data_IF_102892812115
#
_entry.id   IF_102892812115
#
_cell.length_a   1.000
_cell.length_b   1.000
_cell.length_c   1.000
_cell.angle_alpha   90.00
_cell.angle_beta   90.00
_cell.angle_gamma   90.00
#
_symmetry.space_group_name_H-M   'P 1'
#
loop_
_entity.id
_entity.type
_entity.pdbx_description
1 polymer ?
#
# COMPACT_ATOMS: atom_id res chain seq x y z
N UNK A 1 19.75 -7.91 -17.23
CA UNK A 1 19.28 -8.66 -15.77
C UNK A 1 17.45 -9.64 -16.16
N UNK A 2 17.46 -10.31 -17.46
CA UNK A 2 16.20 -10.59 -17.65
C UNK A 2 16.15 -11.92 -17.19
N UNK A 3 16.72 -12.97 -16.33
CA UNK A 3 17.08 -14.40 -16.33
C UNK A 3 15.70 -14.79 -14.88
N UNK A 4 14.96 -14.10 -14.43
CA UNK A 4 14.37 -14.50 -12.97
C UNK A 4 12.81 -14.77 -13.41
N UNK A 5 12.79 -14.07 -14.68
CA UNK A 5 11.28 -14.05 -14.89
C UNK A 5 10.47 -15.35 -15.93
N UNK A 6 11.69 -16.19 -16.32
CA UNK A 6 11.16 -17.39 -16.60
C UNK A 6 10.53 -19.04 -15.56
N UNK A 7 10.94 -18.61 -14.29
CA UNK A 7 10.79 -19.73 -13.34
C UNK A 7 10.01 -19.87 -12.63
N UNK A 8 8.18 -19.61 -13.18
CA UNK A 8 7.36 -19.74 -12.41
C UNK A 8 6.05 -20.55 -12.91
N UNK A 9 6.71 -21.96 -13.82
CA UNK A 9 5.89 -23.13 -13.97
C UNK A 9 5.98 -23.85 -13.02
N UNK A 10 5.51 -22.87 -11.63
CA UNK A 10 5.53 -23.26 -10.51
C UNK A 10 4.07 -24.10 -10.06
N UNK A 11 3.82 -25.21 -9.43
CA UNK A 11 2.91 -25.90 -8.92
C UNK A 11 1.55 -25.03 -8.64
N UNK A 12 0.40 -25.10 -9.19
CA UNK A 12 -0.81 -24.66 -9.23
C UNK A 12 -1.82 -25.58 -8.32
N UNK A 13 -1.26 -25.94 -7.34
CA UNK A 13 -2.47 -27.02 -6.28
C UNK A 13 -3.34 -26.26 -5.90
N UNK A 14 -4.69 -26.80 -6.16
CA UNK A 14 -6.12 -25.84 -5.58
C UNK A 14 -6.55 -27.01 -4.56
N UNK A 15 -6.82 -26.92 -3.55
CA UNK A 15 -7.72 -27.05 -2.03
C UNK A 15 -8.92 -26.98 -2.12
N UNK A 16 -9.84 -27.00 -1.15
CA UNK A 16 -10.83 -27.53 -0.61
C UNK A 16 -10.43 -27.33 1.38
N UNK A 17 -10.53 -26.60 2.08
CA UNK A 17 -10.10 -26.84 3.60
C UNK A 17 -10.86 -25.92 4.29
N UNK A 18 -11.58 -26.60 5.45
CA UNK A 18 -12.71 -26.47 6.29
C UNK A 18 -11.66 -25.48 7.71
N UNK A 19 -12.60 -24.38 7.72
CA UNK A 19 -12.19 -23.19 9.09
C UNK A 19 -11.53 -23.66 9.96
N UNK A 20 -11.85 -24.93 10.66
CA UNK A 20 -11.02 -25.19 11.61
C UNK A 20 -9.89 -26.04 11.09
N UNK A 21 -9.77 -26.81 9.97
CA UNK A 21 -8.12 -27.13 9.60
C UNK A 21 -7.84 -26.24 9.34
N UNK A 22 -7.96 -24.43 8.76
CA UNK A 22 -7.34 -23.64 8.07
C UNK A 22 -6.92 -23.34 9.51
N UNK A 23 -7.37 -23.01 10.67
CA UNK A 23 -6.89 -22.35 11.67
C UNK A 23 -5.56 -23.38 12.25
N UNK A 24 -5.81 -24.72 12.31
CA UNK A 24 -4.70 -25.38 12.22
C UNK A 24 -3.21 -24.77 11.68
N UNK A 25 -3.69 -24.59 10.64
CA UNK A 25 -2.60 -24.74 9.78
C UNK A 25 -2.04 -22.83 9.37
N UNK A 26 -2.91 -22.31 10.33
CA UNK A 26 -2.35 -20.65 10.67
C UNK A 26 -1.53 -20.98 11.77
N UNK A 27 -1.64 -21.76 12.56
CA UNK A 27 -1.40 -21.92 14.00
C UNK A 27 0.33 -22.70 13.76
N UNK A 28 0.08 -23.41 12.29
CA UNK A 28 1.77 -23.71 12.17
C UNK A 28 2.15 -23.15 11.41
N UNK A 29 1.59 -22.13 10.33
CA UNK A 29 2.21 -21.24 9.74
C UNK A 29 3.02 -20.09 10.90
N UNK A 30 2.59 -19.90 11.86
CA UNK A 30 2.84 -18.70 12.82
C UNK A 30 4.07 -19.04 13.65
N UNK A 31 4.80 -20.52 13.52
CA UNK A 31 5.75 -20.83 13.95
C UNK A 31 6.68 -20.03 13.19
N UNK A 32 6.78 -19.81 11.75
CA UNK A 32 7.78 -19.47 10.52
C UNK A 32 7.50 -18.04 10.05
N UNK A 33 5.87 -17.99 10.15
CA UNK A 33 5.92 -16.62 9.36
C UNK A 33 4.68 -15.65 10.51
N UNK A 34 5.15 -14.43 10.54
CA UNK A 34 3.72 -13.35 11.20
C UNK A 34 2.84 -13.22 9.86
N UNK A 35 1.84 -13.53 10.12
CA UNK A 35 0.56 -13.95 9.79
C UNK A 35 -0.24 -12.18 9.27
N UNK A 36 -0.13 -11.04 8.83
CA UNK A 36 -0.91 -10.18 8.75
C UNK A 36 -2.41 -10.44 7.29
N UNK A 37 -3.47 -10.17 7.84
CA UNK A 37 -4.71 -9.72 7.15
C UNK A 37 -5.83 -8.62 7.86
N UNK A 38 -6.29 -7.81 6.86
CA UNK A 38 -7.56 -7.31 7.67
C UNK A 38 -8.39 -7.70 8.42
N UNK A 39 -8.36 -7.40 9.74
CA UNK A 39 -9.97 -7.62 10.67
C UNK A 39 -10.09 -6.23 11.85
N UNK A 40 -10.93 -6.17 12.57
CA UNK A 40 -11.87 -6.12 12.57
C UNK A 40 -11.16 -5.05 14.11
N UNK A 41 -10.83 -3.83 14.12
CA UNK A 41 -10.68 -2.71 15.64
C UNK A 41 -12.03 -2.96 16.37
N UNK A 42 -12.49 -3.80 17.12
CA UNK A 42 -12.83 -4.09 18.50
C UNK A 42 -13.14 -2.81 18.70
N UNK A 43 -12.55 -1.50 19.07
CA UNK A 43 -12.81 -0.68 19.76
C UNK A 43 -13.69 0.13 18.82
N UNK A 44 -12.94 0.93 17.36
CA UNK A 44 -13.67 1.17 16.32
C UNK A 44 -14.09 1.50 15.67
N UNK A 45 -14.65 0.00 15.41
CA UNK A 45 -15.35 -0.73 14.26
C UNK A 45 -14.87 -0.58 13.08
N UNK A 46 -13.25 -0.34 12.97
CA UNK A 46 -12.36 -0.40 11.76
C UNK A 46 -11.45 -1.23 11.09
N UNK A 47 -11.87 -1.51 9.65
CA UNK A 47 -10.64 -3.07 9.37
C UNK A 47 -9.36 -2.32 9.28
N UNK A 48 -8.69 -2.88 9.93
CA UNK A 48 -7.10 -2.65 10.03
C UNK A 48 -6.46 -3.95 9.77
N UNK A 49 -5.17 -3.71 9.51
CA UNK A 49 -4.12 -5.13 8.98
C UNK A 49 -3.51 -4.73 10.84
N UNK A 50 -3.96 -6.17 10.65
CA UNK A 50 -2.90 -6.96 12.44
C UNK A 50 -2.44 -8.03 11.90
N UNK A 51 -1.85 -8.53 12.82
CA UNK A 51 -1.05 -10.25 12.93
C UNK A 51 -2.27 -10.93 13.34
N UNK A 52 -2.63 -12.24 13.25
CA UNK A 52 -3.79 -12.67 12.97
C UNK A 52 -3.36 -14.15 13.45
N UNK A 53 -4.17 -15.04 14.26
CA UNK A 53 -3.92 -16.78 14.30
C UNK A 53 -5.12 -17.63 14.06
N UNK A 54 -6.62 -16.64 13.75
CA UNK A 54 -7.54 -17.45 13.17
C UNK A 54 -8.06 -17.08 11.99
N UNK A 55 -8.41 -17.75 11.40
CA UNK A 55 -9.20 -17.60 10.34
C UNK A 55 -10.21 -17.05 10.27
N UNK A 56 -11.12 -16.47 11.37
CA UNK A 56 -12.44 -15.92 11.60
C UNK A 56 -12.25 -14.70 12.11
N UNK A 57 -11.02 -14.33 12.48
CA UNK A 57 -9.97 -12.66 12.57
C UNK A 57 -10.33 -11.90 11.14
N UNK A 58 -10.10 -12.56 9.88
CA UNK A 58 -10.01 -12.06 8.95
C UNK A 58 -11.51 -11.82 8.33
N UNK A 59 -11.41 -10.13 8.14
CA UNK A 59 -12.54 -9.68 7.43
C UNK A 59 -12.06 -9.67 5.58
N UNK A 60 -13.12 -10.35 4.89
CA UNK A 60 -12.78 -10.32 3.32
C UNK A 60 -14.19 -10.21 2.60
N UNK A 61 -15.00 -9.51 3.73
CA UNK A 61 -16.35 -9.31 2.60
C UNK A 61 -16.50 -8.01 2.33
N UNK A 62 -15.48 -7.17 2.93
CA UNK A 62 -15.47 -5.83 2.88
C UNK A 62 -14.24 -5.11 2.45
N UNK A 63 -13.70 -3.64 1.84
CA UNK A 63 -12.94 -2.95 2.20
C UNK A 63 -11.93 -2.79 3.35
N UNK A 64 -11.06 -3.17 3.81
CA UNK A 64 -10.18 -2.35 4.97
C UNK A 64 -9.88 -0.60 4.92
N UNK A 65 -9.80 -0.53 5.95
CA UNK A 65 -9.91 0.98 5.99
C UNK A 65 -8.69 1.86 5.49
N UNK A 66 -7.51 0.78 6.15
CA UNK A 66 -6.23 1.08 5.91
C UNK A 66 -5.47 0.16 4.88
N UNK A 67 -4.21 0.34 4.08
CA UNK A 67 -3.44 -0.39 3.52
C UNK A 67 -2.06 -1.52 4.44
N UNK A 68 -2.05 -2.38 3.82
CA UNK A 68 -1.12 -3.47 4.88
C UNK A 68 0.00 -3.24 4.67
N UNK A 69 0.97 -1.67 4.45
CA UNK A 69 2.00 -1.29 3.83
C UNK A 69 2.91 -1.03 5.90
N UNK A 70 1.57 -0.82 6.78
CA UNK A 70 2.44 -1.35 8.16
C UNK A 70 3.40 -2.48 8.29
N UNK A 71 2.70 -3.90 7.60
CA UNK A 71 3.54 -4.90 8.01
C UNK A 71 5.00 -4.53 7.79
N UNK A 72 5.09 -4.45 6.62
CA UNK A 72 6.67 -4.11 5.90
C UNK A 72 7.56 -2.87 5.82
N UNK A 73 6.43 -2.12 5.85
CA UNK A 73 7.18 -0.49 6.16
C UNK A 73 6.15 0.06 7.48
N UNK A 74 7.12 0.27 8.22
CA UNK A 74 6.45 0.35 10.18
C UNK A 74 6.35 2.39 9.62
N UNK A 75 5.09 2.32 10.89
CA UNK A 75 4.59 3.64 11.05
C UNK A 75 5.85 4.55 11.69
N UNK A 76 6.74 4.36 12.20
CA UNK A 76 7.45 4.29 12.76
C UNK A 76 8.80 3.17 13.09
N UNK A 77 10.35 3.82 13.01
CA UNK A 77 10.68 2.80 12.81
C UNK A 77 12.26 3.20 13.04
N UNK A 78 12.80 2.72 14.27
CA UNK A 78 14.32 3.34 14.58
C UNK A 78 15.03 2.59 13.35
N UNK A 79 16.24 3.66 13.28
CA UNK A 79 16.94 3.55 11.82
C UNK A 79 18.68 3.25 12.63
N UNK A 80 19.00 3.95 13.75
CA UNK A 80 20.22 4.18 14.51
C UNK A 80 19.89 4.82 16.00
N UNK A 81 20.90 4.18 16.76
CA UNK A 81 20.90 4.46 18.12
C UNK A 81 21.89 5.43 18.42
N UNK A 82 21.96 6.13 18.84
CA UNK A 82 22.85 7.18 19.38
C UNK A 82 23.33 6.26 20.10
N UNK A 83 24.76 6.44 20.68
CA UNK A 83 25.68 5.86 21.78
C UNK A 83 26.78 6.97 22.50
N UNK A 84 27.31 6.61 23.86
CA UNK A 84 28.40 7.84 23.84
C UNK A 84 29.70 7.21 23.10
N UNK A 85 29.62 6.12 22.17
CA UNK A 85 31.14 5.59 21.84
C UNK A 85 30.36 5.31 20.48
N UNK A 86 29.93 6.18 19.67
CA UNK A 86 28.82 6.37 18.34
C UNK A 86 27.59 5.74 17.96
N UNK A 87 27.30 5.48 16.78
CA UNK A 87 26.08 5.23 16.33
C UNK A 87 26.40 3.87 15.89
N UNK A 88 24.82 3.32 16.55
CA UNK A 88 24.48 2.13 16.11
C UNK A 88 23.51 1.66 15.11
N UNK A 89 23.38 0.94 13.59
CA UNK A 89 22.56 0.32 13.02
C UNK A 89 21.41 -0.25 13.92
N UNK A 90 19.89 0.14 13.85
CA UNK A 90 18.91 -0.70 14.24
C UNK A 90 18.64 -2.47 13.50
N UNK A 91 18.73 -3.16 14.44
CA UNK A 91 18.42 -4.93 13.46
C UNK A 91 16.88 -5.20 13.56
N UNK A 92 16.65 -6.22 13.03
CA UNK A 92 15.06 -6.61 13.45
C UNK A 92 15.11 -7.09 14.53
N UNK A 93 14.27 -7.30 15.28
CA UNK A 93 13.56 -7.94 16.39
C UNK A 93 12.94 -9.01 16.05
N UNK A 94 12.46 -9.23 15.02
CA UNK A 94 11.62 -10.66 14.63
C UNK A 94 12.24 -11.45 13.54
N UNK A 95 12.28 -12.55 13.03
CA UNK A 95 13.49 -12.72 12.10
C UNK A 95 12.45 -13.48 11.32
N UNK A 96 11.23 -13.90 11.44
CA UNK A 96 9.96 -14.75 10.72
C UNK A 96 9.92 -13.85 9.33
N UNK A 97 9.19 -14.74 8.33
CA UNK A 97 9.33 -14.22 7.36
C UNK A 97 7.44 -13.13 7.84
N UNK A 98 7.12 -12.41 6.87
CA UNK A 98 5.59 -12.14 7.01
C UNK A 98 5.10 -12.54 5.80
N UNK A 99 4.40 -13.21 5.84
CA UNK A 99 2.61 -13.78 4.86
C UNK A 99 1.66 -12.60 5.08
N UNK A 100 1.28 -11.88 4.11
CA UNK A 100 0.36 -10.81 4.11
C UNK A 100 -0.89 -10.91 3.14
N UNK A 101 -2.34 -11.47 4.15
CA UNK A 101 -3.43 -11.70 3.13
C UNK A 101 -3.72 -10.07 2.44
N UNK A 102 -3.90 -9.80 1.30
CA UNK A 102 -3.39 -8.49 0.27
C UNK A 102 -4.89 -8.81 -0.72
N UNK A 103 -5.50 -7.73 -1.34
CA UNK A 103 -6.12 -7.77 -2.25
C UNK A 103 -5.13 -7.42 -3.25
N UNK A 104 -5.18 -7.52 -4.64
CA UNK A 104 -4.84 -6.95 -6.00
C UNK A 104 -4.27 -5.72 -6.28
N UNK A 105 -5.34 -4.87 -5.70
CA UNK A 105 -4.69 -3.31 -5.62
C UNK A 105 -3.33 -3.17 -4.48
N UNK A 106 -3.42 -3.83 -3.48
CA UNK A 106 -2.60 -3.42 -2.21
C UNK A 106 -1.29 -4.48 -2.60
N UNK A 107 -1.48 -5.73 -3.56
CA UNK A 107 0.10 -6.33 -3.82
C UNK A 107 0.69 -5.68 -4.90
N UNK A 108 -0.42 -4.65 -5.92
CA UNK A 108 0.08 -3.69 -6.39
C UNK A 108 0.90 -2.59 -6.37
N UNK A 109 -0.11 -2.26 -4.86
CA UNK A 109 0.57 -0.75 -4.27
C UNK A 109 2.00 -1.27 -3.89
N UNK A 110 2.37 -2.26 -3.27
CA UNK A 110 3.53 -2.43 -3.09
C UNK A 110 4.60 -2.71 -3.96
N UNK A 111 4.69 -3.13 -5.26
CA UNK A 111 5.21 -3.04 -6.70
C UNK A 111 5.36 -1.57 -6.50
N UNK A 112 4.51 -0.50 -6.63
CA UNK A 112 4.89 0.87 -6.56
C UNK A 112 5.83 1.38 -5.68
N UNK A 113 6.00 1.02 -4.44
CA UNK A 113 7.18 1.43 -3.32
C UNK A 113 7.90 0.82 -3.70
N UNK A 114 8.20 -0.50 -4.50
CA UNK A 114 9.40 -1.57 -4.72
C UNK A 114 10.24 -0.44 -5.92
N UNK A 115 9.20 0.07 -6.49
CA UNK A 115 10.20 0.78 -7.92
C UNK A 115 10.90 2.84 -6.87
N UNK A 116 9.87 2.81 -5.60
CA UNK A 116 10.69 4.31 -5.27
C UNK A 116 11.80 3.59 -4.07
N UNK A 117 12.05 2.70 -3.47
CA UNK A 117 12.27 2.34 -2.56
C UNK A 117 13.59 1.84 -2.88
N UNK A 118 13.96 1.25 -3.88
CA UNK A 118 14.50 0.09 -4.68
C UNK A 118 14.96 0.21 -6.18
N UNK A 119 14.42 0.92 -6.41
CA UNK A 119 14.61 1.35 -8.06
C UNK A 119 14.83 2.35 -8.06
N UNK A 120 14.58 3.95 -7.95
CA UNK A 120 14.25 5.07 -7.64
C UNK A 120 15.51 5.72 -7.26
N UNK A 121 17.09 5.50 -8.34
CA UNK A 121 18.44 5.80 -7.93
C UNK A 121 19.12 4.94 -8.31
N UNK A 122 20.32 6.17 -7.86
CA UNK A 122 21.73 4.69 -7.13
C UNK A 122 22.03 4.03 -6.20
N UNK A 123 20.45 4.25 -5.11
CA UNK A 123 20.93 3.18 -3.89
C UNK A 123 19.74 2.79 -3.53
N UNK A 124 19.96 1.56 -3.35
CA UNK A 124 18.10 0.96 -2.26
C UNK A 124 18.23 1.31 -1.07
N UNK A 125 16.87 1.47 -0.09
CA UNK A 125 16.50 1.70 0.67
C UNK A 125 16.93 0.44 2.11
N UNK A 126 17.98 0.22 2.05
CA UNK A 126 18.75 -0.42 3.46
C UNK A 126 16.98 -1.09 4.34
N UNK A 127 16.31 -0.59 4.94
CA UNK A 127 15.76 -0.38 6.26
C UNK A 127 14.03 -0.67 5.50
N UNK A 128 13.80 -0.53 3.88
CA UNK A 128 12.58 -1.08 3.40
C UNK A 128 12.61 -2.36 2.63
N UNK A 129 14.03 -2.43 2.25
CA UNK A 129 14.96 -3.41 1.86
C UNK A 129 14.42 -4.85 2.87
N UNK A 130 15.31 -5.05 3.96
CA UNK A 130 15.39 -5.41 5.01
C UNK A 130 13.79 -6.27 5.24
N UNK A 131 12.83 -5.53 5.62
CA UNK A 131 11.26 -6.10 5.61
C UNK A 131 10.83 -6.25 4.32
N UNK A 132 10.91 -5.91 3.31
CA UNK A 132 10.30 -6.22 1.70
C UNK A 132 10.74 -7.38 1.53
N UNK A 133 12.07 -7.86 1.59
CA UNK A 133 12.14 -9.65 1.10
C UNK A 133 11.76 -10.50 1.91
N UNK A 134 11.08 -10.16 3.36
CA UNK A 134 10.75 -10.84 4.09
C UNK A 134 8.77 -11.29 3.72
N UNK A 135 8.26 -10.46 2.63
CA UNK A 135 6.93 -10.36 2.95
C UNK A 135 6.54 -11.22 1.26
N UNK A 136 5.79 -12.20 2.10
CA UNK A 136 4.91 -12.99 0.96
C UNK A 136 3.74 -12.40 0.75
N UNK A 137 2.63 -12.97 -0.12
CA UNK A 137 1.17 -12.36 -0.69
C UNK A 137 0.60 -13.38 -0.48
N UNK A 138 -0.92 -13.46 0.01
CA UNK A 138 -2.08 -14.40 -0.16
C UNK A 138 -2.86 -13.63 -0.30
N UNK A 139 -2.73 -13.65 -2.10
CA UNK A 139 -4.03 -12.94 -2.64
C UNK A 139 -5.57 -13.55 -2.20
N UNK A 140 -6.21 -11.94 -1.54
CA UNK A 140 -7.82 -12.57 -1.32
C UNK A 140 -7.78 -11.96 -2.36
N UNK A 141 -9.03 -13.24 -3.00
CA UNK A 141 -10.49 -12.05 -3.82
C UNK A 141 -11.08 -11.22 -3.73
N UNK A 142 -11.73 -10.03 -4.30
CA UNK A 142 -12.48 -9.32 -4.05
C UNK A 142 -14.05 -10.08 -4.06
N UNK A 143 -14.64 -9.99 -3.56
CA UNK A 143 -16.09 -11.03 -3.33
C UNK A 143 -16.98 -9.87 -4.34
N UNK A 144 -16.84 -9.16 -4.67
CA UNK A 144 -17.43 -7.63 -5.65
C UNK A 144 -16.56 -6.42 -5.76
N UNK A 145 -16.70 -5.36 -6.37
CA UNK A 145 -16.23 -4.15 -6.36
C UNK A 145 -16.57 -3.30 -5.51
N UNK A 146 -16.29 -3.19 -4.39
CA UNK A 146 -16.18 -2.09 -3.26
C UNK A 146 -16.90 -0.78 -3.96
N UNK A 147 -17.73 -0.12 -2.84
CA UNK A 147 -18.41 1.33 -3.67
C UNK A 147 -17.43 2.55 -4.05
N UNK A 148 -16.50 2.23 -3.51
CA UNK A 148 -14.81 3.70 -3.72
C UNK A 148 -14.10 3.51 -4.85
N UNK A 149 -14.02 1.89 -4.99
CA UNK A 149 -13.02 1.26 -5.96
C UNK A 149 -13.15 1.71 -7.28
N UNK A 150 -11.53 1.68 -7.68
CA UNK A 150 -11.57 1.97 -9.22
C UNK A 150 -10.95 1.75 -9.88
N UNK A 151 -10.01 0.30 -9.48
CA UNK A 151 -8.69 -0.35 -9.25
C UNK A 151 -8.81 -1.11 -10.78
N UNK A 152 -9.82 -0.83 -11.88
CA UNK A 152 -10.09 -1.36 -13.31
C UNK A 152 -9.77 -0.65 -14.20
N UNK A 153 -10.13 0.66 -13.39
CA UNK A 153 -9.56 2.25 -14.63
C UNK A 153 -8.34 2.23 -14.40
N UNK A 154 -7.45 1.90 -13.62
CA UNK A 154 -5.66 2.32 -13.27
C UNK A 154 -4.96 0.89 -13.85
N UNK A 155 -6.22 -0.17 -14.08
CA UNK A 155 -5.22 -1.39 -14.50
C UNK A 155 -4.45 -2.42 -13.09
N UNK A 156 -4.94 -2.03 -11.81
CA UNK A 156 -4.32 -2.94 -10.60
C UNK A 156 -5.49 -3.92 -9.82
N UNK A 157 -6.44 -3.66 -10.45
CA UNK A 157 -7.60 -5.25 -10.31
C UNK A 157 -7.16 -6.52 -10.59
N UNK A 158 -5.39 -7.06 -11.29
CA UNK A 158 -5.00 -8.27 -11.37
C UNK A 158 -3.51 -7.86 -10.85
N UNK A 159 -2.93 -9.01 -10.63
CA UNK A 159 -1.76 -9.45 -10.06
C UNK A 159 -1.47 -10.90 -10.36
N UNK A 160 -0.58 -11.43 -10.50
CA UNK A 160 0.35 -12.35 -10.58
C UNK A 160 1.57 -12.48 -9.10
N UNK A 161 1.69 -11.69 -8.82
CA UNK A 161 2.75 -11.63 -7.58
C UNK A 161 1.97 -11.96 -6.55
N UNK A 162 2.23 -13.07 -6.18
CA UNK A 162 1.67 -14.05 -4.86
C UNK A 162 1.96 -15.09 -4.72
N UNK A 163 2.07 -16.08 -3.73
CA UNK A 163 2.20 -17.58 -3.54
C UNK A 163 1.32 -18.30 -2.83
N UNK A 164 0.62 -17.78 -3.42
CA UNK A 164 -1.21 -18.45 -2.23
C UNK A 164 -2.28 -17.56 -2.79
N UNK A 165 -3.01 -18.03 -3.06
CA UNK A 165 -4.67 -17.16 -3.37
C UNK A 165 -6.14 -18.12 -2.55
N UNK A 166 -6.28 -17.06 -2.04
CA UNK A 166 -8.04 -17.50 -1.33
C UNK A 166 -9.19 -17.00 -1.43
N UNK A 167 -10.11 -18.12 -1.42
CA UNK A 167 -11.68 -17.76 -1.79
C UNK A 167 -12.42 -17.87 -0.01
N UNK A 168 -13.16 -17.27 0.42
CA UNK A 168 -13.76 -17.25 1.69
C UNK A 168 -14.99 -17.60 1.19
N UNK A 169 -15.38 -19.08 1.24
CA UNK A 169 -17.28 -19.37 1.77
C UNK A 169 -17.55 -19.12 3.18
N UNK A 170 -18.65 -20.12 3.27
CA UNK A 170 -19.55 -19.76 4.05
C UNK A 170 -18.91 -20.55 5.30
N UNK A 171 -18.08 -21.60 4.58
CA UNK A 171 -18.10 -23.08 6.04
C UNK A 171 -16.59 -23.68 5.85
N UNK A 172 -16.11 -23.43 3.99
CA UNK A 172 -14.73 -23.80 3.84
C UNK A 172 -14.14 -22.17 3.57
N UNK A 173 -12.59 -22.56 2.71
CA UNK A 173 -12.05 -21.70 1.74
C UNK A 173 -11.35 -22.81 0.91
N UNK A 174 -11.68 -22.17 -0.46
CA UNK A 174 -10.88 -22.49 -1.66
C UNK A 174 -9.30 -21.45 -1.89
N UNK A 175 -8.29 -22.87 -1.98
CA UNK A 175 -7.16 -22.36 -1.97
C UNK A 175 -6.39 -22.64 -2.97
N UNK A 176 -5.59 -21.46 -3.65
CA UNK A 176 -4.49 -22.32 -4.73
C UNK A 176 -3.64 -21.88 -4.43
N UNK A 177 -2.43 -22.34 -4.33
CA UNK A 177 -0.95 -22.49 -4.09
C UNK A 177 0.23 -22.71 -4.88
N UNK A 178 1.31 -21.59 -4.68
CA UNK A 178 2.12 -21.55 -5.91
C UNK A 178 3.76 -21.69 -5.69
N UNK A 179 3.75 -21.67 -3.95
CA UNK A 179 4.93 -22.10 -3.20
C UNK A 179 5.19 -23.01 -3.03
N UNK A 180 6.36 -24.32 -2.87
CA UNK A 180 6.35 -25.46 -2.91
C UNK A 180 6.64 -25.39 -1.70
N UNK A 181 6.87 -24.74 -0.34
CA UNK A 181 6.86 -24.94 0.95
C UNK A 181 5.83 -24.97 1.67
N UNK A 182 5.08 -23.51 1.03
CA UNK A 182 3.59 -23.48 1.86
C UNK A 182 2.29 -24.89 1.38
N UNK A 183 3.12 -25.68 0.24
CA UNK A 183 2.03 -26.27 -0.48
C UNK A 183 2.37 -27.73 0.79
N UNK A 184 3.74 -27.81 1.70
CA UNK A 184 3.72 -28.63 2.24
C UNK A 184 2.83 -28.72 3.42
N UNK A 185 1.77 -27.61 3.78
CA UNK A 185 0.76 -27.48 4.76
C UNK A 185 -0.66 -27.94 4.20
N UNK A 186 -1.10 -28.36 2.96
CA UNK A 186 -1.91 -28.80 1.97
C UNK A 186 -2.10 -30.17 1.57
N UNK A 187 -1.07 -30.52 1.57
CA UNK A 187 -0.91 -32.14 1.09
C UNK A 187 -1.56 -32.83 1.04
N UNK A 188 -2.50 -33.12 2.46
CA UNK A 188 -3.54 -33.77 3.53
C UNK A 188 -4.70 -33.67 2.69
N UNK A 189 -4.89 -32.60 2.27
CA UNK A 189 -6.27 -31.48 2.25
C UNK A 189 -7.22 -31.94 0.87
N UNK A 190 -8.31 -31.71 0.36
CA UNK A 190 -9.22 -32.38 -0.56
C UNK A 190 -8.67 -31.53 -1.67
N UNK A 191 -8.45 -32.03 -3.02
CA UNK A 191 -7.63 -31.61 -3.91
C UNK A 191 -8.62 -30.36 -4.56
N UNK A 192 -8.90 -29.65 -4.93
CA UNK A 192 -10.31 -29.01 -6.03
C UNK A 192 -9.47 -28.05 -6.66
N UNK A 193 -9.85 -28.16 -8.13
CA UNK A 193 -9.61 -27.15 -9.12
C UNK A 193 -9.76 -26.01 -8.79
N UNK A 194 -9.21 -24.64 -8.87
CA UNK A 194 -9.20 -23.14 -8.08
C UNK A 194 -8.81 -21.99 -8.91
N UNK A 195 -9.71 -21.30 -9.85
CA UNK A 195 -9.25 -20.12 -10.50
C UNK A 195 -9.41 -19.08 -10.01
N UNK A 196 -8.54 -18.16 -10.04
CA UNK A 196 -8.53 -16.96 -9.13
C UNK A 196 -9.76 -15.99 -9.97
N UNK A 197 -10.53 -15.27 -9.15
CA UNK A 197 -11.25 -14.24 -9.98
C UNK A 197 -10.90 -12.85 -9.46
N UNK A 198 -10.71 -12.08 -10.71
CA UNK A 198 -10.54 -11.00 -10.36
C UNK A 198 -11.98 -10.04 -10.87
N UNK A 199 -12.02 -8.42 -10.08
CA UNK A 199 -12.69 -8.11 -10.35
C UNK A 199 -12.25 -6.84 -12.24
N UNK A 200 -13.35 -7.26 -13.08
CA UNK A 200 -13.40 -6.55 -14.32
C UNK A 200 -14.00 -5.47 -14.31
N UNK A 201 -14.60 -5.09 -13.47
CA UNK A 201 -15.70 -3.29 -13.51
C UNK A 201 -16.01 -3.16 -12.28
N UNK A 202 -15.51 -1.69 -12.51
CA UNK A 202 -15.79 -1.09 -11.06
C UNK A 202 -17.12 0.00 -11.39
N UNK A 203 -17.88 0.43 -10.10
CA UNK A 203 -18.89 1.01 -10.38
C UNK A 203 -18.50 2.81 -10.42
N UNK A 204 -17.48 2.80 -10.06
CA UNK A 204 -16.54 3.88 -10.28
C UNK A 204 -15.46 4.17 -11.73
N UNK A 205 -16.08 4.97 -12.76
CA UNK A 205 -15.25 4.68 -14.06
C UNK A 205 -13.92 6.10 -13.94
N UNK A 206 -12.60 6.11 -13.84
CA UNK A 206 -11.96 6.82 -13.17
C UNK A 206 -11.50 7.85 -15.16
N UNK A 207 -12.46 8.82 -15.01
CA UNK A 207 -11.57 9.78 -16.42
C UNK A 207 -9.43 10.00 -15.86
N UNK A 208 -8.99 9.45 -16.47
CA UNK A 208 -8.03 9.86 -16.32
C UNK A 208 -7.07 11.21 -17.28
N UNK A 209 -6.49 12.18 -16.00
CA UNK A 209 -6.05 13.66 -17.05
C UNK A 209 -4.92 12.34 -17.72
N UNK A 210 -5.05 13.67 -19.33
CA UNK A 210 -3.81 13.31 -19.85
C UNK A 210 -2.66 14.23 -19.63
N UNK A 211 -1.89 13.75 -18.90
CA UNK A 211 -1.12 15.19 -18.54
C UNK A 211 0.55 14.26 -18.99
N UNK A 212 1.22 15.22 -19.49
CA UNK A 212 2.15 15.25 -20.35
C UNK A 212 3.31 16.44 -19.51
N UNK A 213 4.46 16.22 -20.15
CA UNK A 213 5.76 17.39 -20.26
C UNK A 213 5.34 18.62 -20.66
N UNK A 214 4.27 18.50 -21.63
CA UNK A 214 4.29 19.82 -22.24
C UNK A 214 3.26 20.91 -21.73
N UNK A 215 2.16 19.64 -20.94
CA UNK A 215 0.72 20.76 -20.94
C UNK A 215 1.10 20.76 -19.32
N UNK A 216 1.93 20.21 -18.26
CA UNK A 216 2.38 19.93 -17.03
C UNK A 216 2.30 21.77 -16.20
N UNK A 217 2.89 22.65 -17.24
CA UNK A 217 2.83 24.23 -16.46
C UNK A 217 1.42 24.55 -16.39
N UNK A 218 0.60 24.24 -17.75
CA UNK A 218 -1.14 24.56 -17.48
C UNK A 218 -1.70 24.01 -16.62
N UNK A 219 -1.63 22.82 -16.68
CA UNK A 219 -2.19 22.10 -15.40
C UNK A 219 -1.76 22.14 -14.09
N UNK A 220 -0.15 22.91 -13.76
CA UNK A 220 -0.21 23.30 -12.40
C UNK A 220 -0.48 24.47 -12.06
N UNK A 221 -1.41 25.85 -13.27
CA UNK A 221 -1.40 26.70 -13.51
C UNK A 221 -3.00 26.30 -12.77
N UNK A 222 -3.58 25.54 -13.25
CA UNK A 222 -5.44 25.49 -13.15
C UNK A 222 -5.83 26.57 -12.14
N UNK A 223 -6.32 27.12 -11.97
CA UNK A 223 -7.63 28.39 -10.96
C UNK A 223 -8.46 27.40 -10.04
N UNK A 224 -8.86 26.13 -10.55
CA UNK A 224 -8.80 24.39 -9.97
C UNK A 224 -7.99 24.53 -8.33
N UNK A 225 -7.12 24.77 -8.52
CA UNK A 225 -6.10 23.75 -7.32
C UNK A 225 -6.77 24.75 -5.59
N UNK A 226 -6.93 25.79 -6.29
CA UNK A 226 -7.39 27.24 -4.85
C UNK A 226 -8.36 26.31 -4.15
N UNK A 227 -9.22 26.17 -4.77
CA UNK A 227 -11.07 25.35 -3.86
C UNK A 227 -10.61 24.56 -2.57
N UNK A 228 -9.09 23.93 -2.81
CA UNK A 228 -8.52 22.88 -1.86
C UNK A 228 -7.58 23.78 -0.66
N UNK A 229 -7.41 24.90 -0.89
CA UNK A 229 -7.19 25.95 0.06
C UNK A 229 -7.95 26.03 1.94
N UNK A 230 -9.20 26.07 1.08
CA UNK A 230 -10.15 26.57 2.19
C UNK A 230 -11.08 24.99 2.92
N UNK A 231 -10.99 24.14 1.80
CA UNK A 231 -11.62 22.72 1.95
C UNK A 231 -10.97 21.78 2.86
N UNK A 232 -9.40 21.85 2.44
CA UNK A 232 -8.48 20.42 2.96
C UNK A 232 -7.77 21.37 4.48
N UNK A 233 -7.94 20.50 5.28
CA UNK A 233 -7.09 20.60 6.97
C UNK A 233 -5.87 20.68 7.12
N UNK A 234 -5.27 19.90 5.59
CA UNK A 234 -3.99 19.37 5.96
C UNK A 234 -3.79 18.23 7.00
N UNK A 235 -4.51 17.27 7.19
CA UNK A 235 -4.28 16.75 8.23
C UNK A 235 -3.74 14.93 7.73
N UNK A 236 -3.39 14.79 6.68
CA UNK A 236 -2.62 14.01 6.10
C UNK A 236 -3.16 12.28 6.16
N UNK A 237 -4.12 12.39 6.68
CA UNK A 237 -5.53 10.98 6.60
C UNK A 237 -5.02 10.38 5.61
N UNK A 238 -5.60 10.84 4.24
CA UNK A 238 -5.40 10.35 2.81
C UNK A 238 -3.95 9.43 2.43
N UNK A 239 -2.76 10.47 3.03
CA UNK A 239 -1.94 9.94 3.18
C UNK A 239 -1.48 8.26 3.86
N UNK A 240 -1.89 8.57 4.79
CA UNK A 240 -1.51 7.34 5.82
C UNK A 240 -2.41 6.05 5.51
N UNK A 241 -3.50 6.24 5.01
CA UNK A 241 -4.06 4.77 4.32
C UNK A 241 -3.65 4.93 3.07
N UNK A 242 -3.13 5.29 2.05
CA UNK A 242 -2.67 5.03 0.89
C UNK A 242 -1.51 4.11 0.93
N UNK A 243 -1.45 2.67 -0.17
CA UNK A 243 -0.81 1.46 0.13
C UNK A 243 0.34 2.18 -0.88
N UNK A 244 0.19 3.21 -1.49
CA UNK A 244 1.31 3.60 -2.52
C UNK A 244 2.19 5.08 -2.00
N UNK A 245 1.53 5.59 -0.58
CA UNK A 245 2.55 6.36 -0.08
C UNK A 245 3.24 6.04 0.39
N UNK A 246 4.87 6.95 0.17
CA UNK A 246 6.14 6.61 0.47
C UNK A 246 7.05 7.54 1.39
N UNK A 247 6.26 8.85 1.93
CA UNK A 247 6.95 9.59 2.17
C UNK A 247 6.95 9.37 3.38
N UNK A 248 8.50 9.97 3.93
CA UNK A 248 8.60 10.01 5.62
C UNK A 248 9.53 11.15 6.40
N UNK A 249 9.36 11.15 7.31
CA UNK A 249 10.45 12.09 7.89
C UNK A 249 11.21 11.48 8.86
N UNK A 250 12.60 12.00 9.18
CA UNK A 250 13.49 11.89 9.81
C UNK A 250 13.04 12.52 11.57
N UNK A 251 13.20 12.15 12.79
CA UNK A 251 13.72 12.53 13.44
C UNK A 251 14.67 12.19 14.78
N UNK A 252 14.99 12.86 15.09
CA UNK A 252 15.87 12.46 16.29
C UNK A 252 15.18 12.70 18.28
N UNK A 253 15.23 11.45 18.43
CA UNK A 253 14.72 11.58 19.85
C UNK A 253 16.38 11.25 21.07
N UNK A 254 16.30 12.15 21.70
CA UNK A 254 17.10 11.99 22.63
C UNK A 254 16.38 11.70 24.22
N UNK A 255 17.09 10.46 25.06
CA UNK A 255 16.73 10.10 25.66
C UNK A 255 16.47 10.85 27.23
N UNK A 256 17.13 11.57 27.28
CA UNK A 256 17.50 13.26 28.07
C UNK A 256 18.04 13.75 27.85
N UNK A 257 17.61 15.14 28.72
CA UNK A 257 18.69 16.76 28.55
C UNK A 257 19.91 16.56 28.48
N UNK A 258 20.52 17.00 27.57
CA UNK A 258 22.05 17.11 27.65
C UNK A 258 22.59 15.51 27.38
N UNK A 259 22.23 14.88 27.25
CA UNK A 259 22.51 13.56 26.59
C UNK A 259 22.83 13.07 25.50
N UNK A 260 23.66 12.49 24.89
CA UNK A 260 24.29 12.38 23.51
C UNK A 260 23.39 10.91 23.25
N UNK A 261 23.24 10.43 24.25
CA UNK A 261 22.09 9.05 23.79
C UNK A 261 21.00 8.76 23.42
N UNK A 262 20.22 8.43 22.02
CA UNK A 262 19.02 8.51 21.96
C UNK A 262 18.94 7.75 20.66
N UNK A 263 17.86 8.00 19.71
CA UNK A 263 17.79 7.25 18.86
C UNK A 263 16.84 8.30 17.09
N UNK A 264 17.42 7.37 16.28
CA UNK A 264 17.03 8.11 14.44
C UNK A 264 15.64 7.70 14.24
N UNK A 265 14.80 7.86 14.07
CA UNK A 265 13.47 7.32 13.81
C UNK A 265 13.16 7.81 12.06
N UNK A 266 12.54 6.99 11.59
CA UNK A 266 11.77 7.16 10.26
C UNK A 266 10.32 6.93 11.01
N UNK A 267 9.59 8.01 10.39
CA UNK A 267 8.52 8.16 10.56
C UNK A 267 7.43 8.56 9.44
N UNK A 268 6.44 7.70 9.41
CA UNK A 268 5.49 8.28 8.24
C UNK A 268 4.99 9.70 7.75
N UNK A 269 5.53 10.34 6.57
CA UNK A 269 4.94 11.87 6.37
C UNK A 269 4.26 11.79 4.91
N UNK A 270 4.09 13.17 5.14
CA UNK A 270 2.63 12.65 3.48
C UNK A 270 2.76 14.16 2.75
N UNK A 271 2.60 14.86 1.45
CA UNK A 271 2.63 15.61 0.47
C UNK A 271 1.30 16.47 1.12
N UNK A 272 0.37 15.74 1.53
CA UNK A 272 -1.18 16.66 1.81
C UNK A 272 -0.86 17.39 3.56
N UNK A 273 0.55 16.93 4.38
CA UNK A 273 0.75 17.71 5.83
C UNK A 273 1.19 18.91 5.37
N UNK A 274 0.99 20.04 6.00
CA UNK A 274 1.22 21.29 5.93
C UNK A 274 2.76 21.60 5.86
N UNK A 275 3.76 21.42 6.83
CA UNK A 275 5.13 21.20 7.37
C UNK A 275 5.90 20.34 6.17
N UNK A 276 5.31 19.01 5.97
CA UNK A 276 6.14 18.21 5.02
C UNK A 276 7.60 18.40 4.05
N UNK A 277 6.90 20.37 3.60
CA UNK A 277 8.23 20.59 2.87
C UNK A 277 9.17 21.57 3.13
N UNK A 278 9.15 21.85 4.51
CA UNK A 278 9.85 23.21 5.07
C UNK A 278 10.86 22.64 5.29
N UNK A 279 12.03 23.47 5.41
CA UNK A 279 13.22 23.49 5.58
C UNK A 279 13.89 24.09 6.66
N UNK A 280 14.80 23.97 7.64
CA UNK A 280 15.07 24.35 8.71
C UNK A 280 15.38 26.10 8.60
N UNK A 281 15.06 27.14 7.43
CA UNK A 281 14.99 28.64 7.24
C UNK A 281 13.46 28.96 7.10
N UNK A 282 12.66 27.50 7.10
CA UNK A 282 11.16 28.05 6.99
C UNK A 282 10.72 28.42 5.53
N UNK A 283 11.39 28.06 4.87
CA UNK A 283 10.91 27.84 3.17
C UNK A 283 9.76 26.19 2.90
N UNK A 284 9.40 27.09 2.38
CA UNK A 284 8.23 25.37 2.21
C UNK A 284 8.02 25.30 0.53
N UNK A 285 8.40 24.65 -0.32
CA UNK A 285 8.14 24.35 -1.62
C UNK A 285 7.14 24.68 -2.00
N UNK A 286 5.90 24.41 -1.52
CA UNK A 286 4.49 23.89 -1.61
C UNK A 286 3.88 24.91 -0.61
N UNK A 287 3.51 25.95 -0.83
CA UNK A 287 2.84 26.82 0.10
C UNK A 287 1.23 26.78 0.73
N UNK A 288 1.06 26.31 -0.27
CA UNK A 288 -0.76 26.00 -0.27
C UNK A 288 -1.50 24.70 -0.22
N UNK A 289 -2.56 24.59 0.00
CA UNK A 289 -3.19 22.98 0.11
C UNK A 289 -3.57 22.81 -1.06
N UNK A 290 -4.30 23.69 -1.77
CA UNK A 290 -4.14 23.60 -3.24
C UNK A 290 -2.86 23.04 -3.85
N UNK A 291 -1.30 23.81 -3.78
CA UNK A 291 -0.94 23.34 -4.55
C UNK A 291 -0.42 21.56 -3.97
N UNK A 292 -0.21 21.51 -2.88
CA UNK A 292 -0.30 20.30 -2.23
C UNK A 292 -1.09 18.88 -2.85
N UNK A 293 -2.38 19.01 -2.79
CA UNK A 293 -3.41 18.65 -3.38
C UNK A 293 -2.91 18.23 -5.56
N UNK A 294 -2.17 19.65 -6.08
CA UNK A 294 -2.03 19.77 -7.18
C UNK A 294 -0.46 18.58 -7.40
N UNK A 295 0.52 18.49 -6.47
CA UNK A 295 1.61 17.44 -6.69
C UNK A 295 0.83 16.42 -5.85
N UNK A 296 0.04 16.23 -4.99
CA UNK A 296 -0.66 14.82 -5.22
C UNK A 296 -0.95 13.76 -6.26
N UNK A 297 -1.76 14.97 -7.34
CA UNK A 297 -2.91 13.94 -8.36
C UNK A 297 -1.64 14.41 -9.62
N UNK A 298 -0.63 15.30 -10.06
CA UNK A 298 0.46 15.05 -10.72
C UNK A 298 1.85 13.62 -10.64
N UNK A 299 1.76 13.53 -8.88
CA UNK A 299 2.96 12.30 -8.57
C UNK A 299 2.40 10.87 -8.78
N UNK A 300 0.77 11.05 -8.89
CA UNK A 300 0.01 10.12 -9.07
C UNK A 300 -0.59 9.44 -10.89
N UNK A 301 -0.15 10.46 -11.47
CA UNK A 301 -0.62 10.36 -12.62
C UNK A 301 -0.35 10.72 -13.71
N UNK A 302 1.31 11.59 -13.00
CA UNK A 302 2.29 11.67 -14.44
C UNK A 302 3.52 11.87 -13.99
N UNK A 303 4.01 12.01 -12.82
CA UNK A 303 5.73 12.11 -12.55
C UNK A 303 6.10 10.61 -12.54
N UNK A 304 5.39 9.39 -11.79
CA UNK A 304 5.46 8.41 -11.26
C UNK A 304 5.79 7.53 -12.70
N UNK A 305 4.06 7.71 -13.35
CA UNK A 305 4.20 6.75 -14.79
C UNK A 305 5.76 7.10 -16.00
N UNK A 306 5.97 8.44 -15.60
CA UNK A 306 6.78 9.44 -16.67
C UNK A 306 8.11 9.07 -16.15
N UNK A 307 8.65 8.75 -14.70
CA UNK A 307 10.20 7.94 -14.33
C UNK A 307 10.16 6.43 -14.44
N UNK A 308 8.87 5.57 -14.46
CA UNK A 308 9.02 4.36 -14.41
C UNK A 308 8.48 3.58 -15.12
N UNK A 309 7.62 3.96 -16.19
CA UNK A 309 7.15 3.75 -17.27
C UNK A 309 5.93 3.12 -16.82
N UNK A 310 4.56 3.15 -17.74
CA UNK A 310 3.64 1.82 -18.04
C UNK A 310 2.50 2.46 -16.73
N UNK A 311 3.06 2.12 -15.55
CA UNK A 311 1.52 2.36 -14.83
C UNK A 311 1.36 3.24 -13.79
N UNK A 312 0.48 4.13 -13.57
CA UNK A 312 0.16 5.19 -12.67
C UNK A 312 0.40 4.62 -11.17
N UNK A 313 0.82 5.10 -10.49
CA UNK A 313 1.49 5.26 -8.87
C UNK A 313 -0.29 4.98 -8.42
N UNK A 314 -1.13 5.53 -7.97
CA UNK A 314 -2.48 5.81 -7.90
C UNK A 314 -3.19 4.02 -8.46
N UNK A 315 -3.21 2.82 -7.60
CA UNK A 315 -4.14 1.46 -7.77
C UNK A 315 -5.52 2.09 -7.19
N UNK A 316 -6.19 2.87 -7.30
CA UNK A 316 -7.83 2.63 -7.60
C UNK A 316 -8.31 2.40 -6.66
N UNK A 317 -7.67 2.08 -4.74
CA UNK A 317 -8.35 1.29 -3.64
C UNK A 317 -9.55 2.20 -3.46
N UNK A 318 -9.41 3.66 -3.46
CA UNK A 318 -10.87 4.37 -3.04
C UNK A 318 -10.13 4.53 -1.92
N UNK A 319 -9.40 3.93 -0.71
CA UNK A 319 -9.59 4.26 0.69
C UNK A 319 -9.41 5.96 1.07
N UNK A 320 -8.48 6.53 0.28
CA UNK A 320 -8.27 8.11 0.37
C UNK A 320 -9.64 8.94 0.62
N UNK A 321 -10.21 8.71 -0.04
CA UNK A 321 -11.88 9.59 -0.25
C UNK A 321 -12.90 8.51 0.69
N UNK A 322 -12.92 7.76 1.60
CA UNK A 322 -13.57 7.16 2.67
C UNK A 322 -12.56 7.87 3.79
N UNK A 323 -11.39 8.01 3.75
CA UNK A 323 -10.73 8.50 4.97
C UNK A 323 -11.08 10.23 5.18
N UNK A 324 -10.99 10.66 4.15
CA UNK A 324 -11.40 12.28 4.44
C UNK A 324 -12.45 13.21 5.39
N UNK A 325 -11.86 13.50 6.41
CA UNK A 325 -12.85 14.11 7.39
C UNK A 325 -13.47 15.55 6.15
N UNK A 326 -13.58 15.71 5.45
CA UNK A 326 -13.68 17.06 4.97
C UNK A 326 -14.26 16.50 3.64
N UNK A 327 -14.34 15.25 3.46
CA UNK A 327 -15.25 14.81 2.28
C UNK A 327 -15.02 15.08 0.85
N UNK A 328 -13.40 15.31 0.83
CA UNK A 328 -12.94 15.42 0.12
C UNK A 328 -12.22 14.17 -1.11
N UNK A 329 -13.33 13.90 -2.14
CA UNK A 329 -12.79 12.49 -2.99
C UNK A 329 -12.26 13.14 -4.28
N UNK A 330 -11.02 12.60 -3.68
CA UNK A 330 -9.66 11.54 -4.90
C UNK A 330 -9.85 11.80 -5.98
N UNK A 331 -11.22 10.75 -6.22
CA UNK A 331 -11.47 9.73 -8.01
C UNK A 331 -12.27 11.37 -8.30
N UNK A 332 -13.12 12.41 -7.27
CA UNK A 332 -13.84 13.05 -8.10
C UNK A 332 -12.70 14.52 -8.59
N UNK A 333 -11.63 14.68 -7.79
CA UNK A 333 -10.73 15.79 -7.94
C UNK A 333 -9.87 14.65 -9.57
N UNK A 334 -9.53 13.66 -9.58
CA UNK A 334 -8.98 13.40 -10.69
C UNK A 334 -9.71 13.49 -12.41
N UNK A 335 -10.94 13.22 -11.83
CA UNK A 335 -11.87 13.26 -12.87
C UNK A 335 -12.35 14.63 -13.47
N UNK A 336 -12.36 15.91 -12.65
CA UNK A 336 -12.75 17.29 -12.50
C UNK A 336 -11.30 17.81 -13.02
N UNK A 337 -9.70 17.15 -13.01
CA UNK A 337 -8.50 18.10 -13.41
C UNK A 337 -8.75 17.44 -15.09
N UNK A 338 -9.45 16.29 -15.17
CA UNK A 338 -9.23 15.93 -16.50
C UNK A 338 -10.27 16.75 -17.39
N UNK A 339 -11.68 16.68 -16.73
CA UNK A 339 -12.62 18.24 -17.28
C UNK A 339 -11.99 19.42 -17.67
N UNK A 340 -11.08 19.98 -16.76
CA UNK A 340 -10.45 21.06 -16.70
C UNK A 340 -9.16 21.23 -18.19
N UNK A 341 -8.42 20.15 -18.13
CA UNK A 341 -7.48 20.06 -19.07
C UNK A 341 -8.28 19.71 -20.71
N UNK A 342 -9.14 19.27 -20.46
CA UNK A 342 -10.35 19.07 -22.19
C UNK A 342 -11.12 20.62 -22.50
N UNK A 343 -11.54 21.16 -21.39
CA UNK A 343 -11.55 22.24 -21.66
C UNK A 343 -10.58 23.74 -21.83
N UNK A 344 -9.64 23.26 -21.64
CA UNK A 344 -8.42 24.14 -21.97
C UNK A 344 -8.13 23.70 -23.44
N UNK A 345 -8.10 22.92 -24.05
CA UNK A 345 -7.70 22.64 -25.54
C UNK A 345 -8.80 22.60 -26.68
N UNK A 346 -9.99 22.76 -26.01
CA UNK A 346 -11.15 23.05 -26.44
C UNK A 346 -11.25 24.92 -26.97
#
# INVERSE_FOLDING_TARGET
MSAQMEKNNGLHAGYRVGKERMNEILAELSQEYRVFAPCLDAQKKRVRYAEVRKIGQIVYDRQSDFSPKAAYYPVSQVMFWFREDGVEESELTDDRDILVFARSCDINAVRRQDNLFLRNGGAEDLFYRRLREKVKFVLMECPESFENCFCVSVGSNRTDDYVMAVRFNEDDLQIQVRDEVLNGYFEDEEQESFDVRFIEENTKKLRIPEITRDNLKAVSDLPYWSKFDEKCIACGGCNTVCGTCSCFDTVDVLYSEGSNEGERRRVWSGCMLENFTETAGGARARKTKGANMRFKVCHKFYDYKDRFGGEHMCVGCGRCDIRCPKEISFFDTVCEVHDEIEKADS
#
